data_IF_560295315460
#
_entry.id   IF_560295315460
#
_cell.length_a   1.000
_cell.length_b   1.000
_cell.length_c   1.000
_cell.angle_alpha   90.00
_cell.angle_beta   90.00
_cell.angle_gamma   90.00
#
_symmetry.space_group_name_H-M   'P 1'
#
loop_
_entity.id
_entity.type
_entity.pdbx_description
1 polymer ?
#
# COMPACT_ATOMS: atom_id res chain seq x y z
N UNK A 1 20.31 22.61 -13.89
CA UNK A 1 18.75 22.19 -13.70
C UNK A 1 18.96 20.65 -14.31
N UNK A 2 18.95 19.40 -13.36
CA UNK A 2 19.38 18.68 -13.76
C UNK A 2 18.01 17.56 -13.40
N UNK A 3 17.10 17.42 -13.67
CA UNK A 3 15.91 16.65 -13.96
C UNK A 3 15.96 14.85 -13.77
N UNK A 4 16.39 14.48 -12.33
CA UNK A 4 16.55 13.50 -12.49
C UNK A 4 14.93 13.01 -12.37
N UNK A 5 15.18 11.99 -13.78
CA UNK A 5 13.77 11.50 -14.22
C UNK A 5 13.76 10.69 -12.76
N UNK A 6 12.62 10.30 -12.06
CA UNK A 6 12.68 9.43 -11.08
C UNK A 6 12.42 8.06 -11.72
N UNK A 7 13.43 6.98 -11.58
CA UNK A 7 13.57 6.07 -12.01
C UNK A 7 12.50 5.05 -12.05
N UNK A 8 11.24 4.55 -12.79
CA UNK A 8 10.33 3.54 -12.34
C UNK A 8 10.87 2.47 -12.08
N UNK A 9 10.91 1.74 -10.79
CA UNK A 9 11.10 0.81 -10.49
C UNK A 9 9.93 0.07 -10.46
N UNK A 10 9.84 -0.82 -11.48
CA UNK A 10 9.07 -2.17 -11.59
C UNK A 10 8.45 -2.67 -10.47
N UNK A 11 7.37 -2.35 -10.41
CA UNK A 11 6.40 -3.27 -9.10
C UNK A 11 5.65 -4.32 -9.61
N UNK A 12 5.81 -5.37 -8.92
CA UNK A 12 4.34 -6.64 -9.05
C UNK A 12 3.29 -5.72 -8.56
N UNK A 13 1.51 -5.75 -9.10
CA UNK A 13 0.75 -6.00 -8.27
C UNK A 13 -0.06 -7.42 -7.57
N UNK A 14 -0.17 -7.66 -6.90
CA UNK A 14 -0.66 -8.97 -6.31
C UNK A 14 -2.09 -8.68 -5.85
N UNK A 15 -2.90 -9.78 -6.01
CA UNK A 15 -4.27 -9.67 -5.72
C UNK A 15 -4.53 -10.90 -4.97
N UNK A 16 -4.47 -10.92 -3.41
CA UNK A 16 -4.81 -12.50 -2.77
C UNK A 16 -5.97 -12.44 -2.59
N UNK A 17 -6.75 -13.45 -2.67
CA UNK A 17 -7.79 -13.56 -2.79
C UNK A 17 -8.21 -15.06 -1.99
N UNK A 18 -9.22 -15.19 -1.30
CA UNK A 18 -9.12 -17.11 -1.02
C UNK A 18 -9.23 -17.79 -1.56
N UNK A 19 -9.18 -17.53 -3.07
CA UNK A 19 -9.41 -18.55 -4.00
C UNK A 19 -8.02 -18.65 -5.02
N UNK A 20 -7.16 -17.57 -5.48
CA UNK A 20 -6.02 -17.49 -5.99
C UNK A 20 -5.39 -16.23 -5.59
N UNK A 21 -3.89 -16.37 -5.80
CA UNK A 21 -3.36 -15.62 -5.58
C UNK A 21 -2.71 -15.03 -7.09
N UNK A 22 -2.74 -14.20 -7.32
CA UNK A 22 -2.64 -13.23 -8.84
C UNK A 22 -1.64 -12.46 -8.77
N UNK A 23 -1.11 -12.08 -9.77
CA UNK A 23 0.39 -11.13 -9.95
C UNK A 23 0.30 -10.75 -11.46
N UNK A 24 0.95 -9.53 -11.43
CA UNK A 24 0.67 -8.41 -12.75
C UNK A 24 2.10 -8.16 -12.59
N UNK A 25 3.02 -7.97 -13.43
CA UNK A 25 3.81 -6.87 -13.88
C UNK A 25 3.49 -5.66 -15.25
N UNK A 26 3.57 -4.29 -14.75
CA UNK A 26 3.01 -3.55 -16.02
C UNK A 26 4.46 -2.76 -16.20
N UNK A 27 4.94 -2.62 -17.53
CA UNK A 27 5.84 -1.54 -17.99
C UNK A 27 5.01 -0.39 -18.85
N UNK A 28 5.45 0.95 -18.66
CA UNK A 28 5.07 2.06 -19.08
C UNK A 28 5.90 2.16 -20.69
N UNK A 29 4.98 2.40 -21.84
CA UNK A 29 5.51 2.58 -23.36
C UNK A 29 4.66 3.82 -23.80
N UNK A 30 5.35 4.54 -24.43
CA UNK A 30 4.76 5.66 -25.02
C UNK A 30 3.39 5.86 -24.79
N UNK A 31 3.40 6.24 -23.27
CA UNK A 31 2.69 6.84 -22.81
C UNK A 31 1.41 5.61 -22.09
N UNK A 32 1.34 4.57 -22.66
CA UNK A 32 0.44 3.34 -22.32
C UNK A 32 1.12 2.00 -21.28
N UNK A 33 0.23 1.82 -20.41
CA UNK A 33 1.04 0.81 -19.72
C UNK A 33 0.49 -0.97 -20.42
N UNK A 34 1.65 -1.90 -20.38
CA UNK A 34 1.44 -2.60 -21.08
C UNK A 34 1.93 -3.84 -20.37
N UNK A 35 1.00 -5.18 -20.21
CA UNK A 35 1.62 -6.33 -19.32
C UNK A 35 2.36 -6.78 -19.55
N UNK A 36 4.11 -7.15 -18.61
CA UNK A 36 5.39 -7.49 -19.13
C UNK A 36 4.94 -9.38 -18.19
N UNK A 37 4.63 -9.35 -17.58
CA UNK A 37 3.89 -10.57 -16.62
C UNK A 37 2.98 -10.61 -16.11
N UNK A 38 2.71 -11.80 -16.33
CA UNK A 38 1.41 -12.60 -15.35
C UNK A 38 1.48 -14.08 -14.86
N UNK A 39 1.21 -14.08 -13.54
CA UNK A 39 0.50 -15.50 -13.30
C UNK A 39 -0.54 -15.21 -12.05
N UNK A 40 -1.49 -16.67 -11.99
CA UNK A 40 -2.37 -16.84 -11.29
C UNK A 40 -2.17 -17.90 -10.40
N UNK A 41 -1.96 -18.47 -9.16
CA UNK A 41 -1.57 -19.70 -8.58
C UNK A 41 -3.20 -19.68 -7.55
N UNK A 42 -3.34 -21.12 -7.21
CA UNK A 42 -4.71 -21.84 -6.07
C UNK A 42 -4.13 -20.99 -4.85
N UNK A 43 -4.40 -20.12 -3.83
CA UNK A 43 -4.31 -19.94 -2.75
C UNK A 43 -4.62 -21.29 -1.70
N UNK A 44 -3.72 -21.51 -0.92
CA UNK A 44 -4.15 -23.15 -0.17
C UNK A 44 -4.83 -23.02 0.69
N UNK A 45 -6.04 -24.15 0.97
CA UNK A 45 -6.96 -24.41 1.32
C UNK A 45 -6.66 -23.83 2.80
N UNK A 46 -7.97 -22.78 3.05
CA UNK A 46 -8.08 -22.24 4.65
C UNK A 46 -6.57 -21.54 4.97
N UNK A 47 -5.86 -21.07 4.51
CA UNK A 47 -5.03 -20.26 4.28
C UNK A 47 -5.24 -18.34 4.77
N UNK A 48 -6.36 -18.69 3.95
CA UNK A 48 -7.45 -17.04 3.69
C UNK A 48 -8.43 -17.41 5.14
N UNK A 49 -9.41 -17.04 5.97
CA UNK A 49 -10.07 -16.90 6.47
C UNK A 49 -10.78 -15.56 6.82
N UNK A 50 -12.39 -14.81 6.54
CA UNK A 50 -12.99 -13.93 6.79
C UNK A 50 -11.89 -12.78 6.24
N UNK A 51 -11.01 -12.42 5.15
CA UNK A 51 -10.19 -11.90 4.42
C UNK A 51 -9.28 -11.84 5.75
N UNK A 52 -8.77 -12.58 6.46
CA UNK A 52 -7.44 -12.62 7.12
C UNK A 52 -6.45 -13.97 6.79
N UNK A 53 -5.37 -13.48 6.25
CA UNK A 53 -3.87 -14.25 6.65
C UNK A 53 -3.96 -15.40 7.27
N UNK A 54 -4.35 -16.02 7.71
CA UNK A 54 -4.36 -16.96 8.96
C UNK A 54 -2.89 -18.20 8.90
N UNK A 55 -2.44 -18.53 7.55
CA UNK A 55 -0.95 -19.04 6.85
C UNK A 55 -0.56 -18.69 6.27
N UNK A 56 0.28 -17.20 6.70
CA UNK A 56 1.25 -16.49 5.94
C UNK A 56 2.26 -16.99 5.18
N UNK A 57 2.83 -18.22 5.43
CA UNK A 57 3.74 -19.26 5.03
C UNK A 57 3.20 -19.80 3.72
N UNK A 58 1.77 -20.64 3.79
CA UNK A 58 1.24 -21.14 2.70
C UNK A 58 0.90 -20.28 1.80
N UNK A 59 0.81 -18.99 2.61
CA UNK A 59 0.22 -17.92 1.05
C UNK A 59 1.63 -17.71 0.37
N UNK A 60 2.64 -17.53 0.95
CA UNK A 60 4.02 -16.72 0.52
C UNK A 60 4.97 -18.13 -0.62
N UNK A 61 4.44 -19.56 -0.38
CA UNK A 61 4.54 -20.49 -0.99
C UNK A 61 4.06 -20.04 -2.25
N UNK A 62 2.75 -19.74 -2.29
CA UNK A 62 1.42 -19.46 -3.44
C UNK A 62 2.34 -18.74 -4.33
N UNK A 63 2.64 -17.22 -3.35
CA UNK A 63 3.23 -15.79 -3.84
C UNK A 63 4.54 -16.04 -4.68
N UNK A 64 5.75 -16.95 -4.28
CA UNK A 64 6.66 -17.77 -4.90
C UNK A 64 6.82 -18.51 -6.17
N UNK A 65 5.70 -19.40 -5.99
CA UNK A 65 5.14 -20.15 -7.25
C UNK A 65 4.77 -19.18 -8.35
N UNK A 66 3.69 -18.15 -8.14
CA UNK A 66 3.52 -17.33 -8.87
C UNK A 66 4.76 -16.37 -9.47
N UNK A 67 5.56 -15.82 -8.66
CA UNK A 67 6.58 -15.16 -9.55
C UNK A 67 7.45 -16.26 -10.00
N UNK A 68 7.97 -17.49 -9.81
CA UNK A 68 8.32 -17.97 -10.56
C UNK A 68 8.03 -18.70 -12.00
N UNK A 69 6.65 -18.56 -11.92
CA UNK A 69 5.78 -18.64 -13.39
C UNK A 69 5.48 -17.73 -13.94
N UNK A 70 5.43 -16.69 -13.54
CA UNK A 70 5.23 -15.10 -14.46
C UNK A 70 6.92 -14.72 -15.09
N UNK A 71 7.68 -15.46 -14.26
CA UNK A 71 9.23 -15.04 -14.97
C UNK A 71 8.98 -13.39 -14.93
N UNK A 72 8.36 -12.65 -13.64
CA UNK A 72 8.54 -11.57 -13.33
C UNK A 72 9.91 -11.11 -13.24
N UNK A 73 10.10 -9.74 -13.32
CA UNK A 73 11.50 -9.22 -13.08
C UNK A 73 11.68 -8.34 -11.76
N UNK A 74 10.62 -7.57 -11.00
CA UNK A 74 10.48 -6.56 -10.02
C UNK A 74 10.81 -7.86 -8.98
N UNK A 75 10.97 -6.88 -8.18
CA UNK A 75 11.27 -7.19 -6.20
C UNK A 75 10.26 -6.91 -5.19
N UNK A 76 9.80 -5.48 -5.47
CA UNK A 76 8.87 -5.07 -5.08
C UNK A 76 7.58 -5.48 -5.61
N UNK A 77 6.77 -4.99 -4.72
CA UNK A 77 5.30 -5.15 -4.90
C UNK A 77 4.28 -4.48 -3.82
N UNK A 78 3.17 -3.99 -4.47
CA UNK A 78 2.12 -3.52 -4.01
C UNK A 78 1.25 -4.51 -4.06
N UNK A 79 0.14 -4.34 -2.47
CA UNK A 79 -0.69 -5.27 -2.55
C UNK A 79 -1.57 -4.50 -2.03
N UNK A 80 -3.23 -4.89 -1.79
CA UNK A 80 -4.36 -4.06 -1.62
C UNK A 80 -4.64 -4.44 -0.18
N UNK A 81 -4.59 -4.49 0.53
CA UNK A 81 -5.27 -4.44 2.15
C UNK A 81 -7.00 -4.07 2.05
N UNK A 82 -7.56 -5.10 2.85
CA UNK A 82 -8.78 -5.24 3.40
C UNK A 82 -9.66 -3.98 3.48
N UNK A 83 -10.21 -3.23 3.16
CA UNK A 83 -11.03 -1.69 4.28
C UNK A 83 -11.08 -1.88 5.35
N UNK A 84 -11.41 -3.41 5.60
CA UNK A 84 -11.84 -3.75 7.66
C UNK A 84 -10.97 -4.15 7.88
N UNK A 85 -9.67 -4.42 7.73
CA UNK A 85 -8.66 -4.16 8.20
C UNK A 85 -7.83 -3.17 8.23
N UNK A 86 -8.30 -1.85 8.19
CA UNK A 86 -7.67 -0.58 7.78
C UNK A 86 -8.07 0.42 8.41
N UNK A 87 -7.67 1.20 9.34
CA UNK A 87 -8.31 2.38 9.88
C UNK A 87 -8.05 3.85 9.05
N UNK A 88 -8.75 4.39 8.31
CA UNK A 88 -8.29 5.60 7.36
C UNK A 88 -8.91 6.55 8.19
N UNK A 89 -8.49 7.84 7.89
CA UNK A 89 -8.73 9.38 8.30
C UNK A 89 -8.08 9.77 7.45
N UNK A 90 -8.97 10.98 7.21
CA UNK A 90 -8.50 12.67 6.95
C UNK A 90 -8.26 13.34 7.86
N UNK A 91 -7.40 14.02 8.23
CA UNK A 91 -6.96 14.89 9.66
C UNK A 91 -6.38 16.10 8.40
N UNK A 92 -6.48 17.02 9.64
CA UNK A 92 -6.27 18.39 8.96
C UNK A 92 -4.94 18.98 9.66
N UNK A 93 -3.55 19.72 8.51
CA UNK A 93 -2.78 19.73 9.72
C UNK A 93 -2.12 21.50 8.92
N UNK A 94 -1.81 22.15 9.88
CA UNK A 94 -1.77 23.69 9.34
C UNK A 94 -0.20 23.14 8.16
N UNK A 95 -0.53 24.53 7.22
CA UNK A 95 0.62 24.23 5.66
C UNK A 95 1.53 24.79 6.32
N UNK A 96 1.78 25.28 6.91
CA UNK A 96 2.98 26.13 7.49
C UNK A 96 4.15 24.99 8.32
N UNK A 97 3.74 24.05 8.50
CA UNK A 97 4.81 22.99 9.50
C UNK A 97 5.45 22.56 8.14
N UNK A 98 7.01 22.54 8.45
CA UNK A 98 7.69 21.39 7.40
C UNK A 98 7.88 20.02 7.91
N UNK A 99 8.12 19.08 6.94
CA UNK A 99 8.26 17.87 6.65
C UNK A 99 8.31 17.09 8.03
N UNK A 100 9.33 17.86 8.52
CA UNK A 100 9.29 16.81 10.10
C UNK A 100 8.21 17.35 11.38
N UNK A 101 7.99 18.24 11.20
CA UNK A 101 7.23 19.27 11.91
C UNK A 101 6.06 18.05 11.70
N UNK A 102 5.45 18.28 10.72
CA UNK A 102 4.35 17.45 10.17
C UNK A 102 4.21 16.18 10.77
N UNK A 103 5.41 15.49 10.10
CA UNK A 103 5.65 13.56 10.80
C UNK A 103 5.34 13.79 12.64
N UNK A 104 5.82 14.79 13.45
CA UNK A 104 5.14 14.63 14.44
C UNK A 104 4.50 14.89 15.03
N UNK A 105 3.43 15.51 14.47
CA UNK A 105 1.83 16.40 14.90
C UNK A 105 0.89 15.29 14.08
N UNK A 106 1.19 14.46 13.11
CA UNK A 106 0.74 13.50 12.64
C UNK A 106 0.29 11.66 13.59
N UNK A 107 1.59 11.97 14.15
CA UNK A 107 1.79 10.60 14.97
C UNK A 107 1.30 11.41 16.47
N UNK A 108 1.52 12.45 16.58
CA UNK A 108 0.58 12.46 18.00
C UNK A 108 -0.51 12.66 17.21
N UNK A 109 -1.47 12.85 16.41
CA UNK A 109 -2.79 13.31 16.62
C UNK A 109 -3.27 11.59 15.93
N UNK A 110 -2.67 10.98 15.63
CA UNK A 110 -2.95 9.82 15.10
C UNK A 110 -3.51 9.00 16.87
N UNK A 111 -2.57 8.72 17.76
CA UNK A 111 -3.36 8.37 18.69
C UNK A 111 -4.45 8.43 19.16
N UNK A 112 -5.17 9.75 18.97
CA UNK A 112 -6.52 9.87 18.81
C UNK A 112 -7.72 8.79 18.32
N UNK A 113 -7.15 9.14 17.22
CA UNK A 113 -8.47 8.18 15.95
C UNK A 113 -7.83 6.51 16.11
N UNK A 114 -6.56 6.32 16.62
CA UNK A 114 -6.90 4.83 16.32
C UNK A 114 -6.68 3.76 17.49
N UNK A 115 -7.94 3.31 18.07
CA UNK A 115 -8.26 2.84 19.14
C UNK A 115 -7.72 1.30 19.56
N UNK A 116 -6.09 1.36 19.35
CA UNK A 116 -5.50 0.67 19.83
C UNK A 116 -3.61 1.22 20.13
N UNK A 117 -3.41 0.48 20.74
CA UNK A 117 -1.67 0.94 21.14
C UNK A 117 -0.81 1.33 20.11
N UNK A 118 0.26 1.96 20.09
CA UNK A 118 0.98 2.92 18.74
C UNK A 118 1.79 2.12 18.52
N UNK A 119 2.49 0.93 19.53
CA UNK A 119 3.25 0.14 19.47
C UNK A 119 2.92 -0.85 18.56
N UNK A 120 1.53 -1.27 18.53
CA UNK A 120 0.84 -2.96 18.18
C UNK A 120 0.43 -2.45 16.59
N UNK A 121 0.04 -1.09 15.82
CA UNK A 121 0.09 -0.87 14.40
C UNK A 121 1.01 -0.19 13.98
N UNK A 122 0.81 -0.66 12.52
CA UNK A 122 1.53 -0.33 11.79
C UNK A 122 0.51 0.92 10.98
N UNK A 123 1.57 1.96 10.65
CA UNK A 123 0.47 3.42 10.16
C UNK A 123 1.47 4.28 9.18
N UNK A 124 0.73 4.72 7.85
CA UNK A 124 1.47 5.43 7.17
C UNK A 124 0.65 6.35 7.22
N UNK A 125 0.78 7.97 6.32
CA UNK A 125 -0.17 9.01 5.96
C UNK A 125 0.70 9.67 4.63
N UNK A 126 0.05 10.13 3.99
CA UNK A 126 0.04 11.05 2.74
C UNK A 126 -0.86 12.08 2.72
N UNK A 127 0.31 13.48 2.46
CA UNK A 127 -0.58 14.87 1.85
C UNK A 127 -1.47 14.50 0.86
N UNK A 128 -2.55 14.81 0.52
CA UNK A 128 -3.61 14.94 -0.14
C UNK A 128 -3.47 16.25 -0.70
N UNK A 129 -3.69 17.47 -0.06
CA UNK A 129 -3.56 19.12 -0.59
C UNK A 129 -4.06 19.48 -0.22
N UNK A 130 -4.08 20.97 -0.51
CA UNK A 130 -4.64 21.81 0.51
C UNK A 130 -6.68 21.51 1.09
N UNK A 131 -6.46 22.18 2.04
CA UNK A 131 -8.14 21.61 2.37
C UNK A 131 -9.17 22.64 1.80
N UNK A 132 -10.25 22.09 0.98
CA UNK A 132 -11.30 22.69 0.41
C UNK A 132 -12.00 23.39 1.64
N UNK A 133 -11.80 23.39 2.49
CA UNK A 133 -12.78 23.96 3.96
C UNK A 133 -12.01 24.96 4.14
N UNK A 134 -10.92 25.23 4.51
CA UNK A 134 -9.49 25.98 5.02
C UNK A 134 -8.23 25.81 3.82
N UNK A 135 -7.88 27.07 3.35
CA UNK A 135 -6.88 27.02 2.97
C UNK A 135 -5.27 27.53 3.07
N UNK A 136 -5.43 27.10 4.56
CA UNK A 136 -4.25 27.29 5.07
C UNK A 136 -3.89 26.05 6.06
N UNK A 137 -4.80 25.39 5.35
CA UNK A 137 -5.09 23.48 6.48
C UNK A 137 -4.74 22.58 4.92
N UNK A 138 -3.80 21.83 5.18
CA UNK A 138 -3.55 20.34 4.64
C UNK A 138 -4.62 19.10 4.80
N UNK A 139 -5.34 18.77 3.77
CA UNK A 139 -5.64 17.23 4.09
C UNK A 139 -4.50 16.50 4.14
N UNK A 140 -4.52 15.43 5.23
CA UNK A 140 -3.95 14.88 5.59
C UNK A 140 -4.50 12.88 5.60
N UNK A 141 -4.04 12.25 4.59
CA UNK A 141 -4.44 10.61 4.68
C UNK A 141 -3.48 9.76 5.68
N UNK A 142 -4.38 9.59 7.05
CA UNK A 142 -3.94 8.50 7.53
C UNK A 142 -4.53 7.33 7.85
N UNK A 143 -4.07 6.05 7.58
CA UNK A 143 -3.75 5.03 7.21
C UNK A 143 -3.34 3.90 8.36
N UNK A 144 -3.88 3.16 8.81
CA UNK A 144 -3.35 2.16 10.39
C UNK A 144 -3.87 1.03 10.31
N UNK A 145 -2.92 -0.11 9.99
CA UNK A 145 -3.28 -1.60 10.15
C UNK A 145 -2.80 -2.25 11.70
#
# INVERSE_FOLDING_TARGET
>A
MWSFGKRYRPLLGLDITTSSVKLIELAMSGGQYRVESYAAEPTPHNAINEKAIVDAEAVGEAIRRAVKRSGARAREAAIAISGDAAITKVIQMPKSLGENELEGQVEMQADQYIPFPMEEVSYDFQVIGPSEKDPEMLDVLLVAT
#
